data_IF_294624231041
#
_entry.id   IF_294624231041
#
_cell.length_a   1.000
_cell.length_b   1.000
_cell.length_c   1.000
_cell.angle_alpha   90.00
_cell.angle_beta   90.00
_cell.angle_gamma   90.00
#
_symmetry.space_group_name_H-M   'P 1'
#
loop_
_entity.id
_entity.type
_entity.pdbx_description
1 polymer ?
#
# COMPACT_ATOMS: atom_id res chain seq x y z
N UNK A 1 -16.32 -21.56 5.40
CA UNK A 1 -14.81 -19.94 4.71
C UNK A 1 -14.34 -18.75 5.68
N UNK A 2 -13.35 -19.38 5.67
CA UNK A 2 -12.91 -17.52 6.51
C UNK A 2 -12.25 -16.78 5.33
N UNK A 3 -13.56 -15.30 5.48
CA UNK A 3 -13.36 -14.42 4.72
C UNK A 3 -12.40 -13.10 5.25
N UNK A 4 -11.30 -13.75 5.64
CA UNK A 4 -10.68 -12.67 6.40
C UNK A 4 -9.83 -11.54 5.24
N UNK A 5 -9.31 -10.72 6.01
CA UNK A 5 -8.50 -9.32 5.39
C UNK A 5 -7.44 -8.73 6.99
N UNK A 6 -6.33 -8.62 6.50
CA UNK A 6 -5.03 -8.72 7.66
C UNK A 6 -4.27 -7.47 6.78
N UNK A 7 -3.88 -6.38 7.80
CA UNK A 7 -2.89 -5.66 7.89
C UNK A 7 -1.48 -5.83 8.92
N UNK A 8 -0.55 -5.86 7.72
CA UNK A 8 1.01 -5.76 8.65
C UNK A 8 1.53 -5.07 8.54
N UNK A 9 2.46 -3.93 9.11
CA UNK A 9 2.66 -3.04 8.82
C UNK A 9 4.18 -2.46 9.43
N UNK A 10 5.05 -2.24 8.11
CA UNK A 10 6.77 -1.79 8.49
C UNK A 10 6.80 -0.36 8.16
N UNK A 11 7.78 0.07 8.73
CA UNK A 11 8.63 1.30 8.52
C UNK A 11 9.70 1.10 8.10
N UNK A 12 10.37 2.07 7.14
CA UNK A 12 11.18 2.30 6.37
C UNK A 12 11.84 4.13 6.53
N UNK A 13 13.32 3.88 6.55
CA UNK A 13 13.62 5.18 6.17
C UNK A 13 14.15 5.55 4.80
N UNK A 14 14.25 6.79 4.43
CA UNK A 14 13.99 7.48 3.38
C UNK A 14 14.35 6.99 2.56
N UNK A 15 15.92 6.26 2.67
CA UNK A 15 16.87 5.30 1.60
C UNK A 15 16.36 3.94 1.08
N UNK A 16 15.22 3.76 1.53
CA UNK A 16 14.97 2.39 1.06
C UNK A 16 13.83 2.40 0.28
N UNK A 17 12.68 3.91 -0.10
CA UNK A 17 12.19 4.13 -1.22
C UNK A 17 13.14 3.04 -2.32
N UNK A 18 13.80 3.28 -2.88
CA UNK A 18 14.34 1.91 -3.48
C UNK A 18 14.02 0.65 -3.95
N UNK A 19 13.95 0.09 -2.34
CA UNK A 19 14.04 -0.96 -2.09
C UNK A 19 12.56 -1.53 -2.12
N UNK A 20 12.09 -1.01 -1.86
CA UNK A 20 10.28 -0.98 -2.00
C UNK A 20 9.90 -0.35 -3.15
N UNK A 21 10.21 0.12 -3.97
CA UNK A 21 9.41 0.50 -5.68
C UNK A 21 10.53 -0.62 -6.02
N UNK A 22 11.19 -1.10 -6.13
CA UNK A 22 11.67 -2.34 -6.76
C UNK A 22 11.04 -3.63 -6.66
N UNK A 23 10.46 -3.51 -5.50
CA UNK A 23 10.01 -4.99 -5.79
C UNK A 23 8.28 -4.90 -5.77
N UNK A 24 8.16 -3.42 -5.69
CA UNK A 24 6.44 -3.29 -5.80
C UNK A 24 6.20 -2.89 -7.65
N UNK A 25 6.56 -2.99 -8.06
CA UNK A 25 7.12 -2.47 -9.43
C UNK A 25 7.94 -3.52 -10.22
N UNK A 26 7.91 -4.54 -9.75
CA UNK A 26 8.13 -6.14 -10.34
C UNK A 26 10.02 -5.63 -10.68
N UNK A 27 11.08 -4.73 -10.34
CA UNK A 27 12.46 -4.56 -10.82
C UNK A 27 12.90 -5.38 -9.85
N UNK A 28 12.68 -6.23 -9.27
CA UNK A 28 13.65 -7.09 -8.40
C UNK A 28 13.59 -8.29 -8.66
N UNK A 29 14.55 -9.34 -8.83
CA UNK A 29 14.27 -11.11 -8.76
C UNK A 29 13.65 -11.27 -7.86
N UNK A 30 12.14 -11.99 -7.91
CA UNK A 30 11.27 -12.54 -6.73
C UNK A 30 11.20 -13.93 -6.68
N UNK A 31 11.53 -14.65 -5.69
CA UNK A 31 11.75 -16.27 -5.79
C UNK A 31 10.09 -16.85 -5.57
N UNK A 32 9.21 -15.98 -5.33
CA UNK A 32 7.51 -16.60 -4.91
C UNK A 32 6.69 -16.05 -5.89
N UNK A 33 7.28 -16.01 -7.06
CA UNK A 33 6.13 -15.51 -8.30
C UNK A 33 5.74 -16.71 -8.90
N UNK A 34 4.54 -16.99 -9.21
CA UNK A 34 3.69 -18.23 -9.59
C UNK A 34 4.14 -18.31 -11.15
N UNK A 35 4.32 -19.41 -11.61
CA UNK A 35 4.20 -19.23 -13.46
C UNK A 35 3.56 -18.25 -13.97
N UNK A 36 3.65 -18.38 -15.14
CA UNK A 36 2.83 -17.35 -16.08
C UNK A 36 1.52 -17.63 -16.46
N UNK A 37 1.88 -19.39 -16.53
CA UNK A 37 0.46 -19.80 -16.73
C UNK A 37 -0.22 -20.38 -15.68
N UNK A 38 -0.17 -20.05 -14.45
CA UNK A 38 -0.99 -19.94 -13.21
C UNK A 38 -1.54 -18.83 -12.93
N UNK A 39 -1.12 -17.48 -13.62
CA UNK A 39 -1.40 -16.06 -13.03
C UNK A 39 -2.68 -16.10 -14.70
N UNK A 40 -4.25 -15.59 -13.42
CA UNK A 40 -5.24 -15.59 -14.30
C UNK A 40 -5.27 -13.83 -14.32
N UNK A 41 -4.85 -12.82 -13.42
CA UNK A 41 -5.10 -11.48 -13.48
C UNK A 41 -3.85 -10.86 -13.33
N UNK A 42 -3.70 -9.98 -13.88
CA UNK A 42 -2.36 -8.72 -13.41
C UNK A 42 -2.41 -8.23 -12.76
N UNK A 43 -1.28 -7.70 -11.95
CA UNK A 43 -1.03 -6.96 -10.71
C UNK A 43 -1.36 -5.48 -11.33
N UNK A 44 -1.88 -4.94 -10.51
CA UNK A 44 -2.76 -3.43 -10.35
C UNK A 44 -1.84 -2.27 -9.40
N UNK A 45 -1.74 -1.30 -9.88
CA UNK A 45 -1.11 0.02 -9.08
C UNK A 45 -1.68 1.04 -9.29
N UNK A 46 -1.71 1.71 -8.04
CA UNK A 46 -2.06 3.57 -7.90
C UNK A 46 -0.96 4.07 -7.45
N UNK A 47 -0.80 4.99 -7.82
CA UNK A 47 0.65 6.10 -7.45
C UNK A 47 -0.07 7.47 -7.51
N UNK A 48 0.18 8.03 -6.03
CA UNK A 48 -0.65 9.40 -5.64
C UNK A 48 -0.14 10.47 -6.12
N UNK A 49 -0.62 11.20 -7.04
CA UNK A 49 -0.32 12.54 -7.44
C UNK A 49 -0.65 13.33 -7.70
N UNK A 50 -0.64 14.65 -7.55
CA UNK A 50 -1.92 16.04 -6.87
C UNK A 50 -2.35 16.17 -8.51
N UNK A 51 -1.83 16.19 -9.72
CA UNK A 51 -1.78 16.71 -11.04
C UNK A 51 -2.30 15.49 -12.12
N UNK A 52 -2.56 14.58 -11.64
CA UNK A 52 -2.71 12.78 -12.78
C UNK A 52 -3.63 12.14 -12.06
N UNK A 53 -4.87 12.37 -12.37
CA UNK A 53 -6.01 11.74 -12.21
C UNK A 53 -6.24 10.85 -13.16
N UNK A 54 -6.55 10.91 -14.27
CA UNK A 54 -6.39 10.72 -15.54
C UNK A 54 -5.76 9.16 -16.39
N UNK A 55 -4.28 9.52 -16.13
CA UNK A 55 -3.37 8.57 -17.37
C UNK A 55 -2.14 7.56 -16.10
N UNK A 56 -2.84 7.41 -15.32
CA UNK A 56 -1.70 6.72 -14.60
C UNK A 56 -2.11 5.43 -14.33
N UNK A 57 -3.33 4.73 -15.46
CA UNK A 57 -3.43 2.92 -15.47
C UNK A 57 -2.99 2.84 -16.45
N UNK A 58 -2.33 4.18 -17.67
CA UNK A 58 -1.43 3.58 -19.22
C UNK A 58 -0.04 3.61 -18.83
N UNK A 59 0.69 4.27 -17.35
CA UNK A 59 1.54 4.15 -17.05
C UNK A 59 2.21 2.52 -17.32
N UNK A 60 3.97 2.41 -17.91
CA UNK A 60 4.67 1.43 -17.60
C UNK A 60 5.75 1.36 -15.99
N UNK A 61 6.37 0.64 -15.37
CA UNK A 61 6.25 0.22 -13.97
C UNK A 61 7.70 0.86 -13.90
N UNK A 62 8.50 1.75 -14.97
CA UNK A 62 9.63 2.78 -15.03
C UNK A 62 8.90 3.88 -14.54
N UNK A 63 8.18 4.33 -15.48
CA UNK A 63 7.50 5.64 -15.29
C UNK A 63 6.50 5.50 -14.21
N UNK A 64 6.10 4.53 -13.42
CA UNK A 64 5.09 4.83 -11.90
C UNK A 64 6.27 4.67 -10.82
N UNK A 65 7.18 4.40 -10.82
CA UNK A 65 8.81 4.46 -9.90
C UNK A 65 8.93 5.70 -9.95
N UNK A 66 9.18 6.63 -10.98
CA UNK A 66 9.88 7.98 -10.96
C UNK A 66 8.83 8.25 -10.45
N UNK A 67 7.50 8.31 -10.62
CA UNK A 67 6.18 9.38 -9.95
C UNK A 67 6.21 9.32 -8.47
N UNK A 68 6.69 7.90 -8.77
CA UNK A 68 6.03 7.62 -6.90
C UNK A 68 7.42 8.23 -6.06
N UNK A 69 9.00 8.44 -6.83
CA UNK A 69 10.04 9.23 -6.19
C UNK A 69 9.97 10.52 -6.28
N UNK A 70 9.54 10.41 -6.90
CA UNK A 70 9.14 12.42 -7.28
C UNK A 70 8.23 13.05 -6.58
N UNK A 71 6.93 11.97 -6.01
CA UNK A 71 6.58 12.51 -5.17
C UNK A 71 6.45 12.33 -3.20
N UNK A 72 7.72 11.69 -3.40
CA UNK A 72 8.15 10.96 -2.38
C UNK A 72 9.46 12.40 -1.67
N UNK A 73 10.07 12.73 -2.91
CA UNK A 73 10.76 14.04 -2.45
C UNK A 73 10.10 14.88 -2.63
N UNK A 74 8.89 15.28 -2.71
CA UNK A 74 8.45 16.35 -2.44
C UNK A 74 7.70 16.36 -0.84
N UNK A 75 7.34 15.33 -0.89
CA UNK A 75 6.78 15.40 0.55
C UNK A 75 7.67 15.37 1.60
N UNK A 76 8.93 14.75 1.29
CA UNK A 76 10.24 15.10 2.24
C UNK A 76 11.00 16.74 2.42
N UNK A 77 10.17 17.58 1.41
CA UNK A 77 11.39 18.48 0.96
C UNK A 77 10.41 19.95 2.17
N UNK A 78 8.64 19.40 1.33
CA UNK A 78 7.60 20.03 2.40
C UNK A 78 7.94 20.17 4.07
N UNK A 79 8.23 18.64 4.15
CA UNK A 79 8.61 18.55 5.85
C UNK A 79 9.31 19.05 6.53
N UNK A 80 10.42 18.87 5.47
CA UNK A 80 12.20 19.99 5.84
C UNK A 80 11.63 20.92 5.99
N UNK A 81 11.28 21.92 5.25
CA UNK A 81 10.29 23.57 4.92
C UNK A 81 9.24 23.24 6.32
N UNK A 82 8.67 22.62 7.09
CA UNK A 82 7.51 22.45 8.43
C UNK A 82 8.78 22.34 9.57
N UNK A 83 9.60 21.74 9.32
CA UNK A 83 11.00 21.21 10.73
C UNK A 83 11.74 22.38 10.87
N UNK A 84 11.65 23.28 9.88
CA UNK A 84 12.68 24.34 9.52
C UNK A 84 12.01 25.69 10.38
N UNK A 85 10.39 25.79 10.05
CA UNK A 85 9.88 26.58 10.68
C UNK A 85 9.29 26.69 11.67
N UNK A 86 9.49 25.48 12.73
CA UNK A 86 9.19 25.08 13.84
C UNK A 86 10.66 25.09 14.47
N UNK A 87 11.55 24.94 14.29
CA UNK A 87 12.91 24.51 14.80
C UNK A 87 13.14 23.42 15.04
N UNK A 88 12.48 22.79 15.01
CA UNK A 88 12.58 20.94 15.22
C UNK A 88 13.53 20.45 14.25
N UNK A 89 14.65 20.23 14.49
CA UNK A 89 15.99 19.33 13.85
C UNK A 89 15.36 17.79 13.23
N UNK A 90 14.86 17.67 12.55
CA UNK A 90 14.94 16.03 11.76
C UNK A 90 15.47 15.40 12.24
N UNK A 91 15.18 13.97 13.06
CA UNK A 91 16.53 12.61 12.79
C UNK A 91 16.47 12.21 11.63
N UNK A 92 17.83 12.48 11.50
CA UNK A 92 18.10 11.93 10.13
C UNK A 92 18.08 10.48 9.66
N UNK A 93 17.71 9.74 11.14
CA UNK A 93 17.29 8.42 10.88
C UNK A 93 15.65 8.12 10.98
N UNK A 94 14.72 9.21 10.56
CA UNK A 94 13.45 9.20 10.76
C UNK A 94 12.73 7.83 9.58
N UNK A 95 11.42 7.52 10.08
CA UNK A 95 11.12 6.36 9.45
C UNK A 95 9.94 7.28 8.61
N UNK A 96 10.64 7.90 7.84
CA UNK A 96 9.66 8.64 6.41
C UNK A 96 8.46 7.73 6.06
N UNK A 97 8.54 6.37 5.67
CA UNK A 97 7.89 5.54 4.89
C UNK A 97 7.38 5.12 5.77
N UNK A 98 6.21 4.42 5.80
CA UNK A 98 5.13 2.74 6.21
C UNK A 98 4.86 2.61 5.10
N UNK A 99 4.84 1.20 4.89
CA UNK A 99 4.41 0.15 4.43
C UNK A 99 3.36 -0.69 4.87
N UNK A 100 2.40 -0.90 4.48
CA UNK A 100 1.27 -2.08 4.87
C UNK A 100 1.24 -2.72 3.92
N UNK A 101 1.06 -4.02 4.28
CA UNK A 101 0.61 -4.89 3.37
C UNK A 101 -0.65 -5.56 3.98
N UNK A 102 -1.26 -5.65 3.16
CA UNK A 102 -2.81 -5.89 3.02
C UNK A 102 -3.27 -6.87 2.67
N UNK A 103 -3.19 -8.25 3.35
CA UNK A 103 -3.75 -9.75 2.55
C UNK A 103 -5.26 -9.88 2.74
N UNK A 104 -6.11 -10.25 1.91
CA UNK A 104 -6.83 -11.00 1.48
C UNK A 104 -6.95 -12.52 1.71
N UNK A 105 -8.31 -13.11 2.18
CA UNK A 105 -8.26 -14.60 2.06
C UNK A 105 -8.76 -14.78 0.10
N UNK A 106 -7.69 -15.65 -0.03
CA UNK A 106 -7.60 -16.06 -1.36
C UNK A 106 -8.78 -16.29 -2.81
N UNK A 107 -9.28 -17.88 -1.64
CA UNK A 107 -10.65 -17.25 -2.33
C UNK A 107 -11.53 -16.77 -2.24
N UNK A 108 -11.68 -15.90 -1.01
CA UNK A 108 -13.25 -14.80 -1.43
C UNK A 108 -12.23 -13.98 -2.32
N UNK A 109 -11.44 -13.78 -2.49
CA UNK A 109 -10.67 -12.66 -3.51
C UNK A 109 -10.91 -12.72 -4.92
N UNK A 110 -10.28 -14.50 -5.02
CA UNK A 110 -10.49 -14.88 -6.41
C UNK A 110 -11.59 -14.73 -7.25
N UNK A 111 -12.55 -15.58 -5.82
CA UNK A 111 -14.11 -15.40 -6.70
C UNK A 111 -14.76 -14.17 -7.24
N UNK A 112 -14.36 -12.64 -6.39
CA UNK A 112 -14.38 -11.76 -6.42
C UNK A 112 -13.96 -10.65 -7.78
N UNK A 113 -12.67 -11.59 -7.83
CA UNK A 113 -12.28 -11.12 -9.21
C UNK A 113 -13.20 -11.38 -10.72
N UNK A 114 -13.14 -13.01 -10.43
CA UNK A 114 -13.54 -13.84 -11.47
C UNK A 114 -14.97 -13.58 -11.82
N UNK A 115 -15.77 -12.81 -10.97
CA UNK A 115 -17.28 -11.90 -10.92
C UNK A 115 -16.81 -10.28 -11.55
N UNK A 116 -15.68 -9.98 -11.97
CA UNK A 116 -15.36 -8.75 -12.71
C UNK A 116 -15.06 -7.56 -11.48
N UNK A 117 -15.27 -8.26 -10.09
CA UNK A 117 -15.17 -6.81 -9.15
C UNK A 117 -13.22 -6.45 -9.00
N UNK A 118 -13.83 -4.94 -8.89
CA UNK A 118 -12.65 -4.07 -9.01
C UNK A 118 -11.95 -3.83 -7.47
N UNK A 119 -11.12 -5.04 -6.53
CA UNK A 119 -10.44 -5.41 -5.50
C UNK A 119 -9.54 -3.82 -5.02
N UNK A 120 -9.07 -3.35 -6.06
CA UNK A 120 -7.89 -1.90 -6.43
C UNK A 120 -9.13 -0.98 -5.27
N UNK A 121 -10.61 -0.57 -5.51
CA UNK A 121 -11.24 0.15 -5.11
C UNK A 121 -11.48 -0.41 -3.02
N UNK A 122 -11.22 -1.14 -2.97
CA UNK A 122 -11.07 -1.30 -1.38
C UNK A 122 -9.76 -1.06 -1.26
N UNK A 123 -8.66 -1.00 -1.46
CA UNK A 123 -7.83 -1.25 -1.30
C UNK A 123 -7.34 1.15 -1.38
N UNK A 124 -7.76 1.75 -2.18
CA UNK A 124 -8.18 3.08 -2.27
C UNK A 124 -8.62 3.78 -1.37
N UNK A 125 -10.07 3.06 -0.72
CA UNK A 125 -10.60 3.28 0.53
C UNK A 125 -10.19 3.25 1.71
N UNK A 126 -9.16 1.79 1.61
CA UNK A 126 -8.27 1.75 2.75
C UNK A 126 -7.53 2.97 2.83
N UNK A 127 -6.83 2.91 1.71
CA UNK A 127 -5.70 4.16 2.22
C UNK A 127 -6.15 5.66 2.52
N UNK A 128 -6.97 6.03 1.69
CA UNK A 128 -8.12 6.96 2.25
C UNK A 128 -8.43 7.66 3.72
N UNK A 129 -8.91 6.48 4.20
CA UNK A 129 -9.79 5.95 5.43
C UNK A 129 -8.04 6.21 6.35
N UNK A 130 -7.18 5.63 6.28
CA UNK A 130 -5.92 5.86 7.03
C UNK A 130 -5.38 6.90 6.85
N UNK A 131 -5.74 7.93 5.71
CA UNK A 131 -5.06 9.37 5.83
C UNK A 131 -6.24 10.50 6.60
N UNK A 132 -7.74 9.88 6.75
CA UNK A 132 -8.43 10.74 7.65
C UNK A 132 -8.24 10.77 9.03
N UNK A 133 -7.64 9.26 9.42
CA UNK A 133 -7.88 8.66 10.96
C UNK A 133 -6.36 9.22 11.06
N UNK A 134 -5.54 8.74 10.58
CA UNK A 134 -3.95 8.90 11.12
C UNK A 134 -3.46 9.86 10.82
N UNK A 135 -3.65 10.74 9.56
CA UNK A 135 -2.96 11.74 8.59
C UNK A 135 -1.89 11.35 8.43
N UNK A 136 -1.72 10.31 7.81
CA UNK A 136 -1.09 9.21 6.43
C UNK A 136 -1.07 9.55 5.33
N UNK A 137 -0.18 10.67 4.52
CA UNK A 137 -0.14 10.67 3.12
C UNK A 137 -0.23 9.52 2.32
N UNK A 138 -1.06 8.85 1.66
CA UNK A 138 -0.90 7.89 0.75
C UNK A 138 0.25 7.87 -0.76
N UNK A 139 1.01 7.37 -0.91
CA UNK A 139 2.34 7.36 -1.51
C UNK A 139 1.83 6.07 -2.80
N UNK A 140 1.53 5.19 -2.78
CA UNK A 140 1.16 3.99 -3.72
C UNK A 140 0.40 2.93 -3.22
N UNK A 141 -0.36 2.27 -4.04
CA UNK A 141 -0.80 0.92 -3.83
C UNK A 141 -0.75 -0.28 -4.93
N UNK A 142 0.18 -1.08 -4.72
CA UNK A 142 0.70 -2.49 -5.68
C UNK A 142 -0.28 -3.36 -4.98
N UNK A 143 -1.18 -3.69 -5.74
CA UNK A 143 -1.71 -5.07 -5.74
C UNK A 143 -1.17 -6.16 -6.48
N UNK A 144 -0.69 -7.24 -5.51
CA UNK A 144 0.01 -8.30 -6.11
C UNK A 144 -1.22 -9.64 -6.42
N UNK A 145 -1.28 -9.80 -7.68
CA UNK A 145 -2.20 -10.93 -7.93
C UNK A 145 -1.21 -12.25 -8.41
N UNK A 146 0.32 -12.27 -8.41
CA UNK A 146 0.87 -12.96 -8.95
C UNK A 146 1.83 -14.14 -8.28
N UNK A 147 1.66 -13.57 -7.31
CA UNK A 147 2.59 -14.38 -6.02
C UNK A 147 1.69 -15.10 -5.15
N UNK A 148 2.54 -16.58 -4.96
CA UNK A 148 1.90 -17.51 -4.19
C UNK A 148 3.05 -19.04 -4.02
N UNK A 149 2.38 -20.31 -4.21
CA UNK A 149 3.17 -21.53 -4.48
C UNK A 149 2.81 -22.90 -4.95
N UNK A 150 3.00 -23.19 -5.36
CA UNK A 150 2.10 -24.78 -5.87
C UNK A 150 2.08 -25.72 -4.98
N UNK A 151 0.68 -26.08 -4.67
CA UNK A 151 0.66 -26.45 -3.49
C UNK A 151 -0.34 -28.28 -4.16
N UNK A 152 0.52 -29.09 -3.95
CA UNK A 152 0.02 -30.70 -4.72
C UNK A 152 -0.24 -30.86 -6.73
N UNK A 153 0.95 -29.83 -6.61
CA UNK A 153 0.47 -29.49 -8.66
C UNK A 153 -0.71 -28.21 -8.41
N UNK A 154 -1.54 -27.61 -7.80
CA UNK A 154 -2.31 -26.41 -7.52
C UNK A 154 -2.10 -25.33 -7.25
N UNK A 155 -1.67 -24.34 -8.19
CA UNK A 155 -1.72 -22.57 -7.50
C UNK A 155 -2.44 -22.34 -6.49
N UNK A 156 -1.70 -21.97 -5.48
CA UNK A 156 -2.04 -21.49 -4.14
C UNK A 156 -1.30 -20.08 -4.11
N UNK A 157 -2.74 -18.69 -4.35
CA UNK A 157 -2.17 -17.35 -4.28
C UNK A 157 -2.42 -16.84 -3.14
N UNK A 158 -1.47 -15.93 -2.87
CA UNK A 158 -0.98 -14.53 -1.61
C UNK A 158 -1.75 -13.61 -2.57
N UNK A 159 -2.74 -13.33 -2.05
CA UNK A 159 -3.92 -12.34 -2.62
C UNK A 159 -3.20 -11.45 -2.20
N UNK A 160 -2.91 -10.08 -1.86
CA UNK A 160 -2.45 -9.00 -1.09
C UNK A 160 -1.80 -7.26 -1.86
N UNK A 161 -2.25 -6.48 -0.95
CA UNK A 161 -1.60 -5.19 -1.54
C UNK A 161 -0.50 -4.48 -0.69
N UNK A 162 0.40 -4.25 -0.92
CA UNK A 162 1.29 -3.26 -0.54
C UNK A 162 1.03 -1.79 -1.06
N UNK A 163 0.70 -1.25 0.82
CA UNK A 163 0.34 0.15 0.72
C UNK A 163 0.90 1.28 1.33
N UNK A 164 1.47 2.04 0.42
CA UNK A 164 2.70 2.95 1.16
C UNK A 164 2.27 3.97 1.27
N UNK A 165 2.87 4.35 2.51
CA UNK A 165 2.67 6.24 3.17
C UNK A 165 3.80 6.88 3.35
N UNK A 166 3.77 8.23 3.31
CA UNK A 166 4.64 8.94 3.79
C UNK A 166 4.16 9.27 5.54
N UNK A 167 5.45 9.12 6.40
CA UNK A 167 4.70 9.03 7.83
C UNK A 167 4.81 10.41 7.99
N UNK A 168 4.26 11.55 8.02
CA UNK A 168 3.62 12.64 8.20
C UNK A 168 2.58 13.28 8.10
N UNK A 169 2.40 13.75 9.14
CA UNK A 169 0.71 14.54 9.39
C UNK A 169 1.03 15.97 9.01
N UNK A 170 0.36 16.77 8.15
CA UNK A 170 0.75 18.09 7.66
C UNK A 170 0.24 19.08 8.00
N UNK A 171 -1.34 18.92 8.40
CA UNK A 171 -2.21 19.48 9.21
C UNK A 171 -1.41 19.63 10.93
N UNK A 172 -1.33 18.57 11.73
CA UNK A 172 -0.64 18.21 12.87
C UNK A 172 1.00 18.82 12.75
N UNK A 173 1.39 18.70 11.89
CA UNK A 173 2.87 19.16 11.48
C UNK A 173 3.72 17.88 12.61
N UNK A 174 3.09 16.66 12.75
CA UNK A 174 4.06 15.68 13.31
C UNK A 174 4.19 14.31 12.43
N UNK A 175 5.02 13.49 12.76
CA UNK A 175 5.36 12.41 12.35
C UNK A 175 4.00 11.52 12.86
N UNK A 176 3.35 10.63 12.41
CA UNK A 176 2.10 9.58 12.78
C UNK A 176 2.81 8.81 13.43
N UNK A 177 3.61 7.83 12.90
CA UNK A 177 3.82 6.64 13.18
C UNK A 177 4.70 6.44 14.89
N UNK A 178 5.58 7.44 15.42
CA UNK A 178 5.70 7.71 16.62
C UNK A 178 4.70 7.66 17.82
N UNK A 179 3.02 8.28 17.52
CA UNK A 179 2.21 7.83 18.43
C UNK A 179 1.08 6.56 18.50
N UNK A 180 1.82 5.48 17.36
CA UNK A 180 0.82 4.26 17.17
C UNK A 180 1.25 3.33 17.69
N UNK A 181 0.02 3.16 18.76
CA UNK A 181 0.09 2.11 19.54
C UNK A 181 -0.69 0.76 19.28
N UNK A 182 -0.75 -0.40 20.43
CA UNK A 182 -1.47 -1.38 19.92
C UNK A 182 -2.77 -1.44 19.60
N UNK A 183 -3.66 -0.37 20.31
CA UNK A 183 -5.04 0.12 20.06
C UNK A 183 -5.63 0.68 18.51
N UNK A 184 -4.12 0.96 18.27
CA UNK A 184 -4.45 1.81 16.63
C UNK A 184 -3.96 0.62 15.70
N UNK A 185 -3.35 -0.11 15.97
CA UNK A 185 -3.53 -1.41 15.39
C UNK A 185 -4.23 -2.26 14.52
N UNK A 186 -4.85 -2.06 16.04
CA UNK A 186 -6.22 -2.96 16.14
C UNK A 186 -7.27 -2.07 15.01
N UNK A 187 -7.41 -0.71 15.27
CA UNK A 187 -8.21 0.26 14.54
C UNK A 187 -7.99 0.11 12.86
N UNK A 188 -6.54 0.17 12.79
CA UNK A 188 -6.03 -0.63 11.51
C UNK A 188 -6.71 -1.72 10.49
N UNK A 189 -7.24 -2.44 11.29
CA UNK A 189 -7.81 -3.81 10.61
C UNK A 189 -9.04 -3.98 10.84
N UNK A 190 -9.45 -2.89 11.50
CA UNK A 190 -10.94 -2.25 11.52
C UNK A 190 -11.26 -1.28 10.08
N UNK A 191 -10.07 -0.70 10.28
CA UNK A 191 -10.42 0.14 8.70
C UNK A 191 -10.32 -0.37 7.66
N UNK A 192 -9.28 -1.16 7.31
CA UNK A 192 -9.14 -2.54 6.12
C UNK A 192 -10.26 -3.10 6.30
N UNK A 193 -11.08 -3.67 7.17
CA UNK A 193 -12.13 -4.55 7.20
C UNK A 193 -13.67 -3.73 6.39
N UNK A 194 -13.86 -2.66 7.05
CA UNK A 194 -14.59 -1.40 6.87
C UNK A 194 -14.61 -0.72 5.48
N UNK A 195 -12.98 -0.51 5.06
CA UNK A 195 -13.13 -0.16 3.49
C UNK A 195 -13.68 -1.02 2.19
N UNK A 196 -13.50 -2.21 2.52
CA UNK A 196 -13.94 -3.30 1.75
C UNK A 196 -15.52 -3.57 2.19
N UNK A 197 -15.94 -3.64 3.41
CA UNK A 197 -17.37 -3.78 3.41
C UNK A 197 -18.36 -2.65 3.03
N UNK A 198 -17.88 -1.21 2.73
CA UNK A 198 -18.41 0.15 2.09
C UNK A 198 -18.87 -0.25 0.42
N UNK A 199 -18.44 -1.65 -0.05
CA UNK A 199 -18.23 -1.62 -1.70
C UNK A 199 -19.29 -2.84 -1.29
N UNK A 200 -19.79 -3.57 -0.21
CA UNK A 200 -20.35 -4.21 -0.35
C UNK A 200 -19.76 -5.78 -0.23
N UNK A 201 -18.33 -5.47 -0.13
CA UNK A 201 -17.71 -6.61 -0.24
C UNK A 201 -17.13 -7.20 1.16
N UNK A 202 -17.11 -8.66 1.54
CA UNK A 202 -17.69 -9.43 2.95
C UNK A 202 -16.33 -9.61 2.98
N UNK A 203 -15.18 -8.86 3.35
CA UNK A 203 -14.12 -9.96 4.06
C UNK A 203 -13.98 -9.10 5.94
N UNK A 204 -13.26 -9.89 6.39
CA UNK A 204 -13.67 -9.74 8.14
C UNK A 204 -12.67 -9.71 8.59
N UNK A 205 -11.99 -9.01 10.04
CA UNK A 205 -10.81 -9.31 10.99
C UNK A 205 -10.63 -10.53 11.58
#
# INVERSE_FOLDING_TARGET
MRNYISVNAKYYKKVEIDRISSHNFRQSKIDYLLDKTHVKFQNQHIVYHENMQEDIQNLDDLQRDILLRGQFAKLLKSKDEVQRRRKCYGNKNSNDLIEMVVALSEEQALNYLDNGVDLMKGFDNFAKNMKQHFGLTPLEISLHLDEGHLKNGEPKFNVHAHVVFFNFDFEKEISVWRKVGRKDTKLMQDIAANSFQELGLNFQR
#
